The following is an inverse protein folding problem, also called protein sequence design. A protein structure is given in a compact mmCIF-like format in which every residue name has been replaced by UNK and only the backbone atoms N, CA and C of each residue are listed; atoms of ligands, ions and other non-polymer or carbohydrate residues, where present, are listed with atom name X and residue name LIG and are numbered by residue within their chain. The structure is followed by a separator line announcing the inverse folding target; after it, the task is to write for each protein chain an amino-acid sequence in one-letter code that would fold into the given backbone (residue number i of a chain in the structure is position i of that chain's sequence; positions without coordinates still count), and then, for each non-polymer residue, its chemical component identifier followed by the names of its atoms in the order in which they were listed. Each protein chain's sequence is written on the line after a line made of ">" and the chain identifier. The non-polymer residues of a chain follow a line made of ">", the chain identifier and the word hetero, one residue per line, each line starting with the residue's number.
data_IF_727615194976
#
_entry.id   IF_727615194976
#
_cell.length_a   1.000
_cell.length_b   1.000
_cell.length_c   1.000
_cell.angle_alpha   90.00
_cell.angle_beta   90.00
_cell.angle_gamma   90.00
#
_symmetry.space_group_name_H-M   'P 1'
#
loop_
_entity.id
_entity.type
_entity.pdbx_description
1 polymer ?
#
# COMPACT_ATOMS: atom_id res chain seq x y z
N UNK A 1 -25.33 20.85 15.73
CA UNK A 1 -24.52 20.91 15.00
C UNK A 1 -23.04 20.84 15.89
N UNK A 2 -22.74 20.69 16.98
CA UNK A 2 -21.93 20.68 17.91
C UNK A 2 -21.51 18.90 17.73
N UNK A 3 -22.38 18.37 18.62
CA UNK A 3 -22.50 16.69 18.30
C UNK A 3 -21.99 16.03 17.29
N UNK A 4 -22.16 16.32 15.96
CA UNK A 4 -21.95 15.87 14.76
C UNK A 4 -20.11 15.93 14.43
N UNK A 5 -19.82 16.80 14.97
CA UNK A 5 -18.42 17.98 14.98
C UNK A 5 -17.16 16.57 15.98
N UNK A 6 -18.14 16.47 17.26
CA UNK A 6 -17.47 15.25 18.14
C UNK A 6 -17.56 14.05 17.76
N UNK A 7 -18.75 13.56 17.57
CA UNK A 7 -18.69 11.91 16.57
C UNK A 7 -17.53 12.04 15.59
N UNK A 8 -17.04 12.96 14.66
CA UNK A 8 -16.48 13.04 13.62
C UNK A 8 -15.16 12.94 13.94
N UNK A 9 -14.32 13.44 14.66
CA UNK A 9 -13.38 13.45 15.69
C UNK A 9 -12.91 12.26 16.11
N UNK A 10 -13.71 11.79 16.85
CA UNK A 10 -13.48 10.67 17.30
C UNK A 10 -13.52 9.32 17.18
N UNK A 11 -14.24 9.08 15.27
CA UNK A 11 -14.50 8.00 14.29
C UNK A 11 -13.19 8.26 13.67
N UNK A 12 -12.91 9.14 13.29
CA UNK A 12 -11.13 9.75 12.38
C UNK A 12 -9.57 9.30 13.68
N UNK A 13 -10.21 9.56 15.10
CA UNK A 13 -9.11 9.05 16.24
C UNK A 13 -8.95 7.30 15.72
N UNK A 14 -10.34 6.46 15.79
CA UNK A 14 -10.66 5.41 16.30
C UNK A 14 -10.17 4.53 15.02
N UNK A 15 -10.87 4.92 13.58
CA UNK A 15 -10.72 3.80 12.52
C UNK A 15 -9.18 3.54 12.08
N UNK A 16 -8.05 4.11 12.23
CA UNK A 16 -7.08 3.72 12.18
C UNK A 16 -6.36 2.46 13.11
N UNK A 17 -6.92 2.53 14.40
CA UNK A 17 -6.41 1.59 15.10
C UNK A 17 -7.62 0.39 14.93
N UNK A 18 -8.63 0.38 14.56
CA UNK A 18 -9.65 -0.62 14.12
C UNK A 18 -8.99 -1.19 13.19
N UNK A 19 -8.98 -0.49 12.05
CA UNK A 19 -7.91 -1.24 10.75
C UNK A 19 -7.01 -1.72 11.22
N UNK A 20 -5.56 -1.55 12.25
CA UNK A 20 -5.03 -2.15 12.08
C UNK A 20 -4.94 -3.64 12.94
N UNK A 21 -6.16 -3.51 13.98
CA UNK A 21 -6.60 -4.19 14.99
C UNK A 21 -7.61 -5.72 14.21
N UNK A 22 -8.00 -5.30 12.95
CA UNK A 22 -8.74 -5.90 11.92
C UNK A 22 -7.49 -6.34 10.82
N UNK A 23 -6.42 -6.03 10.27
CA UNK A 23 -5.84 -6.32 9.58
C UNK A 23 -4.50 -7.34 10.02
N UNK A 24 -4.76 -7.21 11.62
CA UNK A 24 -3.93 -8.65 12.54
C UNK A 24 -4.02 -9.58 12.59
N UNK A 25 -5.89 -9.52 12.79
CA UNK A 25 -6.55 -10.48 13.25
C UNK A 25 -7.00 -11.26 11.73
N UNK A 26 -7.14 -10.64 10.54
CA UNK A 26 -7.52 -10.86 9.40
C UNK A 26 -6.00 -11.61 8.56
N UNK A 27 -5.14 -11.35 9.28
CA UNK A 27 -3.68 -11.23 8.46
C UNK A 27 -3.31 -12.60 8.16
N UNK A 28 -4.09 -13.70 8.42
CA UNK A 28 -3.40 -15.23 8.64
C UNK A 28 -4.36 -15.79 7.33
N UNK A 29 -5.73 -15.63 7.78
CA UNK A 29 -6.73 -15.43 6.50
C UNK A 29 -6.11 -15.03 5.20
N UNK A 30 -5.93 -13.49 5.11
CA UNK A 30 -5.37 -12.93 3.81
C UNK A 30 -3.75 -13.52 3.44
N UNK A 31 -2.79 -14.20 4.00
CA UNK A 31 -1.83 -14.97 3.60
C UNK A 31 -2.42 -16.22 2.90
N UNK A 32 -3.19 -17.02 3.79
CA UNK A 32 -3.47 -18.38 3.17
C UNK A 32 -4.29 -17.90 1.90
N UNK A 33 -5.70 -16.75 1.77
CA UNK A 33 -6.16 -16.66 0.09
C UNK A 33 -4.77 -15.99 -0.83
N UNK A 34 -3.68 -15.91 -0.50
CA UNK A 34 -2.81 -15.59 -0.90
C UNK A 34 -1.96 -17.04 -1.73
N UNK A 35 -2.20 -17.78 -0.84
CA UNK A 35 -1.45 -19.14 -1.15
C UNK A 35 -2.12 -19.85 -2.48
N UNK A 36 -3.68 -19.57 -2.61
CA UNK A 36 -4.66 -20.44 -3.51
C UNK A 36 -4.47 -19.74 -5.02
N UNK A 37 -3.75 -18.69 -5.40
CA UNK A 37 -3.31 -18.31 -6.48
C UNK A 37 -2.48 -19.19 -7.16
N UNK A 38 -3.06 -19.55 -8.51
CA UNK A 38 -2.30 -20.46 -9.64
C UNK A 38 -1.10 -19.57 -9.56
N UNK A 39 -0.13 -20.29 -10.07
CA UNK A 39 0.93 -19.96 -11.04
C UNK A 39 1.28 -18.67 -12.16
N UNK A 40 1.64 -17.56 -12.18
CA UNK A 40 1.73 -16.50 -12.74
C UNK A 40 1.81 -16.69 -13.99
N UNK A 41 0.47 -16.82 -15.14
CA UNK A 41 0.87 -16.68 -16.11
C UNK A 41 2.14 -15.76 -17.27
N UNK A 42 2.13 -14.59 -16.93
CA UNK A 42 3.49 -13.65 -17.11
C UNK A 42 4.59 -14.46 -17.41
N UNK A 43 4.55 -14.79 -15.81
CA UNK A 43 5.93 -15.91 -15.60
C UNK A 43 6.40 -17.35 -16.20
N UNK A 44 5.23 -17.90 -16.40
CA UNK A 44 4.85 -19.46 -17.20
C UNK A 44 5.47 -19.27 -18.29
N UNK A 45 4.61 -18.31 -18.90
CA UNK A 45 4.77 -18.09 -20.59
C UNK A 45 5.90 -16.98 -21.19
N UNK A 46 5.80 -16.19 -20.39
CA UNK A 46 6.88 -15.47 -20.87
C UNK A 46 7.80 -14.72 -20.02
N UNK A 47 8.60 -15.58 -18.89
CA UNK A 47 9.68 -15.70 -18.00
C UNK A 47 9.54 -14.20 -17.66
N UNK A 48 8.40 -13.03 -17.35
CA UNK A 48 8.67 -11.89 -17.10
C UNK A 48 8.04 -12.14 -15.90
N UNK A 49 8.57 -11.19 -14.60
CA UNK A 49 7.67 -11.11 -13.48
C UNK A 49 6.59 -9.82 -13.31
N UNK A 50 5.52 -10.55 -13.53
CA UNK A 50 4.69 -8.87 -13.06
C UNK A 50 4.29 -8.76 -12.18
N UNK A 51 4.10 -7.01 -12.13
CA UNK A 51 4.06 -6.36 -10.72
C UNK A 51 2.74 -6.96 -9.99
N UNK A 52 1.94 -7.41 -10.23
CA UNK A 52 0.96 -7.73 -9.53
C UNK A 52 1.07 -8.77 -8.64
N UNK A 53 2.11 -10.20 -9.17
CA UNK A 53 2.23 -11.05 -8.47
C UNK A 53 3.66 -10.40 -7.38
N UNK A 54 4.07 -9.36 -7.81
CA UNK A 54 5.35 -9.43 -6.58
C UNK A 54 4.49 -8.25 -5.99
N UNK A 55 3.13 -7.45 -5.77
CA UNK A 55 2.64 -6.51 -4.89
C UNK A 55 1.57 -7.83 -3.99
N UNK A 56 1.25 -9.28 -4.45
CA UNK A 56 0.96 -10.20 -3.50
C UNK A 56 2.03 -10.73 -2.45
N UNK A 57 3.07 -10.45 -2.85
CA UNK A 57 4.07 -11.12 -2.23
C UNK A 57 5.14 -10.10 -1.58
N UNK A 58 4.92 -8.63 -1.32
CA UNK A 58 4.79 -7.78 -0.72
C UNK A 58 4.41 -7.79 -0.16
N UNK A 59 3.27 -7.66 -0.33
CA UNK A 59 1.94 -7.61 1.04
C UNK A 59 1.83 -8.84 1.69
N UNK A 60 2.08 -10.04 2.16
CA UNK A 60 2.24 -11.14 2.76
C UNK A 60 3.27 -11.02 3.52
N UNK A 61 4.50 -10.52 3.41
CA UNK A 61 5.95 -9.75 3.64
C UNK A 61 5.36 -9.05 4.94
N UNK A 62 4.88 -7.99 4.41
CA UNK A 62 4.06 -6.69 5.56
C UNK A 62 3.69 -7.21 6.59
N UNK A 63 2.61 -8.02 6.21
CA UNK A 63 1.36 -8.75 7.08
C UNK A 63 2.20 -9.37 7.62
N UNK A 64 3.40 -10.05 7.71
CA UNK A 64 4.60 -10.94 8.58
C UNK A 64 5.50 -10.21 9.64
N UNK A 65 4.83 -8.42 9.24
CA UNK A 65 6.10 -7.25 9.58
C UNK A 65 7.91 -7.59 8.79
N UNK A 66 7.98 -8.09 7.52
CA UNK A 66 8.99 -8.57 7.21
C UNK A 66 8.76 -7.18 5.92
N UNK A 67 9.41 -5.78 6.38
CA UNK A 67 9.55 -4.36 5.76
C UNK A 67 10.70 -4.63 4.81
N UNK A 68 11.64 -5.26 4.83
CA UNK A 68 12.70 -5.62 3.98
C UNK A 68 12.25 -6.12 2.65
N UNK A 69 12.02 -7.81 3.22
CA UNK A 69 11.31 -8.57 1.54
C UNK A 69 9.98 -7.97 1.37
N UNK A 70 9.60 -7.45 1.86
CA UNK A 70 8.21 -6.62 1.13
C UNK A 70 8.80 -5.96 -0.03
N UNK A 71 9.80 -5.00 1.01
CA UNK A 71 10.49 -4.06 -0.72
C UNK A 71 11.19 -4.44 -1.43
N UNK A 72 11.96 -5.72 -1.72
CA UNK A 72 12.66 -6.67 -2.56
C UNK A 72 11.34 -7.13 -3.20
N UNK A 73 10.38 -7.68 -3.16
CA UNK A 73 9.28 -8.48 -3.67
C UNK A 73 8.67 -7.19 -4.62
N UNK A 74 8.34 -6.10 -3.88
CA UNK A 74 8.03 -5.01 -4.37
C UNK A 74 7.78 -3.68 -3.56
N UNK A 75 8.34 -2.64 -4.40
CA UNK A 75 8.25 -1.32 -3.45
C UNK A 75 6.81 -0.61 -2.91
N UNK A 76 5.94 -1.24 -4.16
CA UNK A 76 4.78 -0.09 -4.47
C UNK A 76 4.02 -0.43 -3.32
N UNK A 77 3.49 -1.16 -3.01
CA UNK A 77 2.56 -1.12 -1.32
C UNK A 77 2.86 -0.86 -0.58
N UNK A 78 4.18 -0.71 -0.48
CA UNK A 78 5.07 0.09 1.18
C UNK A 78 4.40 1.56 0.44
N UNK A 79 4.70 2.01 -0.62
CA UNK A 79 4.46 3.21 -1.09
C UNK A 79 3.00 3.75 -1.04
N UNK A 80 2.05 2.84 -1.34
CA UNK A 80 0.82 2.84 -1.36
C UNK A 80 0.48 3.26 0.74
N UNK A 81 0.58 2.27 0.99
CA UNK A 81 0.61 2.78 3.06
C UNK A 81 1.54 4.31 2.94
N UNK A 82 2.35 4.42 2.91
CA UNK A 82 3.02 6.02 2.87
C UNK A 82 2.17 6.98 2.45
N UNK A 83 1.34 6.83 0.90
CA UNK A 83 0.79 7.53 0.49
C UNK A 83 -0.46 7.87 1.45
N UNK A 84 -1.14 6.94 1.84
CA UNK A 84 -2.42 6.82 2.41
C UNK A 84 -2.29 7.43 3.90
N UNK A 85 -0.71 7.03 4.49
CA UNK A 85 -0.99 7.56 5.83
C UNK A 85 -0.99 9.44 5.42
N UNK A 86 -0.65 10.18 4.46
CA UNK A 86 0.00 11.26 4.04
C UNK A 86 -1.63 11.48 3.63
N UNK A 87 -2.30 11.26 3.22
CA UNK A 87 -3.53 11.21 2.90
C UNK A 87 -4.48 11.58 4.20
N UNK A 88 -4.58 10.35 5.37
CA UNK A 88 -5.34 10.66 6.18
C UNK A 88 -4.94 11.11 7.43
N UNK A 89 -3.43 11.45 6.86
CA UNK A 89 -3.14 12.90 8.23
C UNK A 89 -3.71 14.39 7.72
N UNK A 90 -3.86 14.61 6.80
CA UNK A 90 -4.43 15.49 5.74
C UNK A 90 -6.17 15.41 6.25
N UNK A 91 -6.73 14.20 6.27
CA UNK A 91 -8.14 14.09 6.56
C UNK A 91 -8.13 14.55 8.05
N UNK A 92 -6.99 14.06 8.66
CA UNK A 92 -7.50 14.37 10.49
C UNK A 92 -7.10 16.16 10.89
N UNK A 93 -6.23 16.68 9.94
CA UNK A 93 -6.12 18.66 10.14
C UNK A 93 -7.37 18.74 9.64
N UNK A 94 -7.59 18.66 8.42
CA UNK A 94 -9.26 19.24 7.90
C UNK A 94 -9.97 18.81 9.37
N UNK A 95 -10.78 17.75 9.81
CA UNK A 95 -11.67 17.08 10.84
C UNK A 95 -11.06 18.27 12.09
N UNK A 96 -10.08 18.64 12.20
CA UNK A 96 -9.57 19.32 13.44
C UNK A 96 -9.65 21.28 13.43
N UNK A 97 -10.11 21.18 11.91
CA UNK A 97 -10.11 22.96 11.55
C UNK A 97 -8.93 23.47 11.39
N UNK A 98 -7.64 22.63 10.93
CA UNK A 98 -6.17 23.12 9.99
C UNK A 98 -6.56 22.53 8.35
N UNK A 99 -6.31 23.27 7.82
CA UNK A 99 -6.64 23.13 6.24
C UNK A 99 -5.25 23.25 5.85
N UNK A 100 -4.60 22.05 6.04
CA UNK A 100 -3.16 21.50 5.47
C UNK A 100 -3.17 20.86 4.55
N UNK A 101 -2.39 20.80 3.22
CA UNK A 101 -2.06 20.03 2.16
C UNK A 101 -1.20 19.20 2.18
N UNK A 102 -0.82 17.84 2.42
CA UNK A 102 -0.22 17.42 2.49
C UNK A 102 0.49 16.25 1.03
N UNK A 103 -1.21 15.88 1.09
CA UNK A 103 -1.25 14.22 0.03
C UNK A 103 -0.79 15.44 -1.49
N UNK A 104 0.01 14.93 -2.18
CA UNK A 104 0.44 15.43 -3.44
C UNK A 104 -0.67 15.56 -4.53
N UNK A 105 -1.03 16.34 -5.19
CA UNK A 105 -1.97 16.71 -6.22
C UNK A 105 -0.81 16.91 -7.46
N UNK A 106 0.18 17.16 -7.58
CA UNK A 106 1.05 17.76 -8.90
C UNK A 106 0.29 16.67 -9.58
N UNK A 107 0.41 16.96 -10.48
CA UNK A 107 0.15 15.73 -11.69
C UNK A 107 1.63 15.20 -12.10
N UNK A 108 2.69 16.01 -12.19
CA UNK A 108 4.06 16.10 -12.27
C UNK A 108 4.90 14.47 -10.98
N UNK A 109 3.88 14.79 -9.97
CA UNK A 109 5.14 13.57 -9.07
C UNK A 109 3.94 12.28 -9.60
N UNK A 110 2.76 12.54 -9.77
CA UNK A 110 2.09 11.24 -10.30
C UNK A 110 2.70 10.62 -11.45
N UNK A 111 2.98 11.27 -12.74
CA UNK A 111 3.41 10.77 -13.68
C UNK A 111 5.02 10.39 -13.03
N UNK A 112 5.79 11.07 -12.69
CA UNK A 112 7.35 10.75 -12.27
C UNK A 112 6.92 9.13 -11.19
N UNK A 113 6.43 9.16 -10.32
CA UNK A 113 5.76 8.31 -9.45
C UNK A 113 5.81 6.82 -10.52
N UNK A 114 4.77 7.44 -11.98
CA UNK A 114 3.96 6.44 -12.45
C UNK A 114 5.21 5.62 -13.50
N UNK A 115 6.43 6.73 -13.84
CA UNK A 115 7.54 6.29 -15.01
C UNK A 115 8.38 5.84 -14.22
N UNK A 116 9.02 6.35 -12.84
CA UNK A 116 9.65 5.51 -11.95
C UNK A 116 9.15 3.84 -11.48
N UNK A 117 8.11 3.87 -11.23
CA UNK A 117 7.53 2.29 -11.12
C UNK A 117 7.34 1.54 -12.64
N UNK A 118 7.44 1.94 -13.24
CA UNK A 118 7.36 1.36 -14.69
C UNK A 118 9.00 1.04 -15.53
N UNK A 119 9.80 2.17 -15.09
CA UNK A 119 11.48 1.70 -15.05
C UNK A 119 11.90 0.70 -14.22
N UNK A 120 11.25 0.19 -13.08
CA UNK A 120 11.52 -0.48 -11.75
C UNK A 120 11.25 -1.68 -12.36
N UNK A 121 9.82 -1.67 -13.12
CA UNK A 121 9.48 -2.99 -13.68
C UNK A 121 10.37 -3.52 -14.49
N UNK A 122 10.40 -2.75 -15.65
CA UNK A 122 11.63 -3.30 -16.49
C UNK A 122 12.67 -3.78 -16.04
N UNK A 123 13.20 -2.76 -15.26
CA UNK A 123 15.16 -3.41 -15.05
C UNK A 123 14.73 -4.43 -14.07
N UNK A 124 13.68 -4.68 -13.15
CA UNK A 124 13.68 -5.96 -12.31
C UNK A 124 13.40 -7.23 -13.16
N UNK A 125 13.00 -7.10 -14.59
CA UNK A 125 12.87 -8.26 -15.03
C UNK A 125 14.26 -8.67 -16.07
N UNK A 126 15.45 -7.82 -16.04
CA UNK A 126 16.50 -7.82 -16.26
C UNK A 126 17.78 -8.95 -15.15
N UNK A 127 17.62 -7.43 -14.07
CA UNK A 127 18.32 -7.77 -12.79
C UNK A 127 17.45 -8.67 -12.05
N UNK A 128 17.71 -10.20 -12.16
CA UNK A 128 16.86 -11.31 -11.47
C UNK A 128 17.08 -10.71 -9.71
N UNK A 129 16.43 -10.27 -9.02
CA UNK A 129 16.30 -10.52 -7.98
C UNK A 129 16.25 -12.18 -7.21
N UNK A 130 17.17 -12.57 -6.59
CA UNK A 130 17.17 -14.03 -6.23
C UNK A 130 15.80 -14.46 -5.88
#
# INVERSE_FOLDING_TARGET
>A
MKNNLKWKKAAVCIFPFALIITAYFLRNQIIYLGTLFPSCPSYTYLNIYCPGCGNTRSVQHLLRGDIHDSIRFNPIPLLGIILGILAYIELISYVFGRHKKIFPRNRVFWWTLGAISLVYFVVRNFIRPF
#
